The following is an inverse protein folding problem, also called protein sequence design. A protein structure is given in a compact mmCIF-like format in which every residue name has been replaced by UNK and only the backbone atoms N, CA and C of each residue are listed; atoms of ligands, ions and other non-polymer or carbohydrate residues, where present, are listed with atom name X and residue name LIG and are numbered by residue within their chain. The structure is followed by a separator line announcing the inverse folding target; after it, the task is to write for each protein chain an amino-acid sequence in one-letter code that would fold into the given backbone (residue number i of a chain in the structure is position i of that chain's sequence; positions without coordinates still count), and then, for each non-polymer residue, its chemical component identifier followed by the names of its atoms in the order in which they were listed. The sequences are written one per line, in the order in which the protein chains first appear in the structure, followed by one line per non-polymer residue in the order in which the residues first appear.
data_IF_992797227674
#
_entry.id   IF_992797227674
#
_cell.length_a   1.000
_cell.length_b   1.000
_cell.length_c   1.000
_cell.angle_alpha   90.00
_cell.angle_beta   90.00
_cell.angle_gamma   90.00
#
_symmetry.space_group_name_H-M   'P 1'
#
loop_
_entity.id
_entity.type
_entity.pdbx_description
1 polymer ?
#
# COMPACT_ATOMS: atom_id res chain seq x y z
N UNK A 1 5.47 -40.88 20.43
CA UNK A 1 6.51 -39.99 19.07
C UNK A 1 5.83 -39.47 18.10
N UNK A 2 5.06 -40.30 17.29
CA UNK A 2 4.93 -40.18 15.77
C UNK A 2 3.98 -38.94 15.93
N UNK A 3 2.82 -39.11 16.49
CA UNK A 3 1.49 -38.34 16.79
C UNK A 3 2.06 -36.56 17.19
N UNK A 4 3.19 -36.54 17.65
CA UNK A 4 4.15 -34.83 17.69
C UNK A 4 4.60 -34.66 16.32
N UNK A 5 5.61 -36.16 15.69
CA UNK A 5 6.01 -35.65 14.41
C UNK A 5 5.36 -35.26 13.50
N UNK A 6 3.81 -36.01 13.30
CA UNK A 6 3.08 -35.71 12.41
C UNK A 6 2.16 -34.43 12.78
N UNK A 7 2.44 -33.65 14.00
CA UNK A 7 1.80 -32.24 14.12
C UNK A 7 2.90 -31.47 13.79
N UNK A 8 4.00 -31.29 13.91
CA UNK A 8 5.20 -30.58 13.71
C UNK A 8 4.78 -30.99 12.23
N UNK A 9 5.03 -32.01 11.38
CA UNK A 9 5.45 -31.96 9.90
C UNK A 9 3.80 -31.19 9.60
N UNK A 10 3.03 -30.97 9.94
CA UNK A 10 1.78 -30.67 9.38
C UNK A 10 1.79 -28.61 9.53
N UNK A 11 2.25 -28.27 10.68
CA UNK A 11 3.03 -27.02 10.89
C UNK A 11 3.16 -26.35 9.17
N UNK A 12 3.37 -25.08 9.49
CA UNK A 12 4.02 -24.05 8.76
C UNK A 12 5.14 -23.80 9.33
N UNK A 13 6.47 -24.32 8.23
CA UNK A 13 7.58 -23.92 8.67
C UNK A 13 8.10 -22.70 9.12
N UNK A 14 9.31 -22.16 9.94
CA UNK A 14 9.26 -20.95 10.57
C UNK A 14 9.70 -19.89 9.31
N UNK A 15 10.11 -19.93 7.98
CA UNK A 15 9.82 -19.15 6.72
C UNK A 15 8.96 -18.73 6.57
N UNK A 16 7.93 -19.54 6.32
CA UNK A 16 6.45 -19.02 5.72
C UNK A 16 5.90 -18.48 7.16
N UNK A 17 6.02 -18.90 8.39
CA UNK A 17 5.91 -18.01 9.82
C UNK A 17 5.84 -16.94 9.47
N UNK A 18 7.17 -16.55 9.46
CA UNK A 18 7.95 -14.90 9.40
C UNK A 18 7.47 -14.06 8.01
N UNK A 19 7.18 -15.10 6.75
CA UNK A 19 6.40 -14.32 5.61
C UNK A 19 4.68 -14.15 6.10
N UNK A 20 4.27 -14.73 6.72
CA UNK A 20 2.86 -14.33 7.15
C UNK A 20 2.42 -13.21 7.89
N UNK A 21 3.94 -13.26 9.04
CA UNK A 21 3.57 -12.55 10.36
C UNK A 21 3.56 -11.03 9.76
N UNK A 22 2.67 -10.59 10.61
CA UNK A 22 3.08 -8.05 10.17
C UNK A 22 4.07 -8.41 11.57
N UNK A 23 4.28 -8.73 12.69
CA UNK A 23 5.25 -8.77 14.05
C UNK A 23 5.58 -10.17 13.90
N UNK A 24 6.77 -9.79 14.55
CA UNK A 24 7.70 -10.86 14.80
C UNK A 24 8.33 -10.34 16.35
N UNK A 25 7.80 -10.98 17.24
CA UNK A 25 8.57 -11.22 18.77
C UNK A 25 9.57 -12.69 18.95
N UNK A 26 10.91 -11.77 19.06
CA UNK A 26 11.63 -12.55 19.81
C UNK A 26 11.07 -13.18 21.27
N UNK A 27 11.61 -14.64 21.56
CA UNK A 27 11.19 -15.80 22.93
C UNK A 27 12.38 -16.30 23.30
N UNK A 28 13.74 -15.39 22.62
CA UNK A 28 15.00 -16.13 23.11
C UNK A 28 15.54 -15.61 24.65
N UNK A 29 14.54 -14.62 24.74
CA UNK A 29 15.61 -13.55 25.78
C UNK A 29 15.09 -14.28 27.16
N UNK A 30 14.68 -13.35 28.38
CA UNK A 30 14.21 -13.67 29.59
C UNK A 30 11.97 -13.86 29.59
N UNK A 31 11.44 -14.17 29.91
CA UNK A 31 10.04 -14.32 30.24
C UNK A 31 10.01 -12.64 30.18
N UNK A 32 10.68 -11.96 31.34
CA UNK A 32 10.26 -10.34 31.77
C UNK A 32 10.54 -9.41 30.29
N UNK A 33 11.63 -9.59 29.34
CA UNK A 33 11.81 -9.41 28.26
C UNK A 33 10.90 -9.60 27.13
N UNK A 34 10.28 -10.66 27.07
CA UNK A 34 9.29 -11.14 25.96
C UNK A 34 8.01 -10.06 26.68
N UNK A 35 7.18 -10.06 27.84
CA UNK A 35 6.77 -9.70 28.61
C UNK A 35 6.91 -8.23 27.71
N UNK A 36 7.63 -7.01 28.43
CA UNK A 36 7.92 -6.17 28.12
C UNK A 36 7.94 -6.03 26.53
N UNK A 37 8.16 -6.51 25.92
CA UNK A 37 7.69 -6.89 23.99
C UNK A 37 5.97 -6.67 24.12
N UNK A 38 5.41 -7.46 24.49
CA UNK A 38 4.01 -7.78 24.30
C UNK A 38 2.90 -6.16 24.70
N UNK A 39 4.18 -5.58 25.92
CA UNK A 39 2.81 -5.03 26.33
C UNK A 39 3.82 -3.79 25.55
N UNK A 40 4.21 -3.44 25.14
CA UNK A 40 5.10 -2.18 24.15
C UNK A 40 4.28 -2.47 22.52
N UNK A 41 4.09 -3.94 21.87
CA UNK A 41 3.43 -3.65 20.91
C UNK A 41 1.71 -3.54 20.90
N UNK A 42 1.13 -4.24 22.51
CA UNK A 42 -0.25 -4.29 22.70
C UNK A 42 -0.11 -2.10 22.57
N UNK A 43 0.44 -1.64 23.22
CA UNK A 43 -0.25 -0.05 23.82
C UNK A 43 0.39 0.42 22.35
N UNK A 44 1.28 0.48 21.57
CA UNK A 44 2.10 1.17 20.85
C UNK A 44 1.41 0.83 19.62
N UNK A 45 0.65 -0.62 19.13
CA UNK A 45 0.00 -0.55 18.11
C UNK A 45 -1.34 -1.60 18.46
N UNK A 46 -1.75 -2.72 18.89
CA UNK A 46 -2.46 -3.23 19.50
C UNK A 46 -3.67 -2.29 19.25
N UNK A 47 -3.73 -1.51 20.61
CA UNK A 47 -4.90 -0.53 21.03
C UNK A 47 -5.38 0.68 20.26
N UNK A 48 -4.25 1.27 19.58
CA UNK A 48 -4.19 2.20 18.48
C UNK A 48 -5.09 1.67 17.33
N UNK A 49 -4.74 0.27 16.80
CA UNK A 49 -5.50 -0.25 15.53
C UNK A 49 -6.83 -0.02 15.79
N UNK A 50 -7.58 -1.04 17.28
CA UNK A 50 -8.62 -1.35 17.72
C UNK A 50 -9.48 -0.25 17.48
N UNK A 51 -8.82 1.19 18.30
CA UNK A 51 -9.53 2.46 18.08
C UNK A 51 -9.55 3.08 16.97
N UNK A 52 -8.77 2.68 16.46
CA UNK A 52 -8.71 3.18 14.68
C UNK A 52 -9.80 2.78 14.04
N UNK A 53 -10.20 1.02 13.83
CA UNK A 53 -11.14 0.52 13.51
C UNK A 53 -12.38 0.93 14.40
N UNK A 54 -12.53 0.90 14.83
CA UNK A 54 -14.22 1.96 15.79
C UNK A 54 -14.21 2.89 15.44
N UNK A 55 -13.63 3.80 15.51
CA UNK A 55 -13.67 5.60 15.20
C UNK A 55 -13.97 5.67 13.70
N UNK A 56 -13.29 4.46 12.75
CA UNK A 56 -13.17 4.76 11.20
C UNK A 56 -11.70 6.06 10.68
N UNK A 57 -11.02 5.51 11.65
CA UNK A 57 -9.70 6.90 11.46
C UNK A 57 -8.77 5.76 11.05
N UNK A 58 -8.15 6.39 9.95
CA UNK A 58 -7.00 5.84 9.43
C UNK A 58 -5.50 6.39 9.88
N UNK A 59 -4.54 5.40 9.60
CA UNK A 59 -3.58 5.81 9.95
C UNK A 59 -2.84 6.58 8.92
N UNK A 60 -1.77 7.16 9.64
CA UNK A 60 -1.01 8.22 8.62
C UNK A 60 0.35 8.28 8.86
N UNK A 61 0.97 8.33 7.70
CA UNK A 61 2.81 8.73 8.07
C UNK A 61 2.82 10.04 8.31
N UNK A 62 3.87 9.52 9.73
CA UNK A 62 4.07 10.90 10.60
C UNK A 62 4.87 12.17 9.87
N UNK A 63 4.98 11.80 8.79
CA UNK A 63 6.35 12.55 7.89
C UNK A 63 5.95 12.55 6.43
N UNK A 64 6.31 13.18 5.82
CA UNK A 64 6.72 13.54 4.19
C UNK A 64 8.27 12.63 3.75
N UNK A 65 9.16 12.74 4.71
CA UNK A 65 10.46 12.62 4.55
C UNK A 65 10.49 10.66 3.67
N UNK A 66 11.29 10.89 2.62
CA UNK A 66 11.94 9.74 2.34
C UNK A 66 12.62 8.76 2.84
N UNK A 67 12.21 7.55 3.03
CA UNK A 67 13.09 6.30 3.55
C UNK A 67 13.91 6.09 2.27
N UNK A 68 15.21 5.45 2.91
CA UNK A 68 16.10 4.34 1.53
C UNK A 68 15.11 3.28 1.47
N UNK A 69 14.90 2.57 0.28
CA UNK A 69 14.25 1.83 -0.39
C UNK A 69 14.56 0.44 0.53
N UNK A 70 13.23 0.12 1.00
CA UNK A 70 13.56 -0.96 1.85
C UNK A 70 12.96 -2.33 0.93
N UNK A 71 13.88 -3.74 1.08
CA UNK A 71 13.44 -4.69 0.12
C UNK A 71 12.50 -5.46 0.53
N UNK A 72 11.78 -5.04 1.99
CA UNK A 72 10.71 -5.79 2.53
C UNK A 72 9.57 -5.62 2.13
N UNK A 73 9.34 -4.46 1.37
CA UNK A 73 7.84 -3.66 0.84
C UNK A 73 7.29 -4.46 0.23
N UNK A 74 7.96 -5.45 -0.83
CA UNK A 74 6.95 -6.15 -1.93
C UNK A 74 6.52 -6.99 -0.89
N UNK A 75 7.28 -7.44 0.06
CA UNK A 75 6.39 -8.80 1.10
C UNK A 75 5.17 -8.64 1.77
N UNK A 76 5.72 -7.01 2.24
CA UNK A 76 4.21 -6.21 2.78
C UNK A 76 3.26 -6.16 2.39
N UNK A 77 3.56 -5.32 1.12
CA UNK A 77 2.27 -5.69 -0.07
C UNK A 77 1.64 -6.82 -0.55
N UNK A 78 2.39 -7.57 -0.39
CA UNK A 78 1.80 -9.04 -0.85
C UNK A 78 0.94 -9.43 0.24
N UNK A 79 0.91 -9.63 1.90
CA UNK A 79 0.59 -9.85 2.57
C UNK A 79 -0.78 -8.98 2.57
N UNK A 80 -0.73 -7.60 2.65
CA UNK A 80 -1.74 -6.37 2.80
C UNK A 80 -2.63 -7.21 1.60
N UNK A 81 -2.00 -7.36 0.72
CA UNK A 81 -2.92 -7.42 -0.66
C UNK A 81 -3.86 -9.14 -0.93
N UNK A 82 -3.55 -10.26 0.34
CA UNK A 82 -3.39 -11.55 0.23
C UNK A 82 -5.00 -10.94 1.54
N UNK A 83 -4.97 -10.06 1.98
CA UNK A 83 -5.62 -9.66 3.22
C UNK A 83 -6.80 -9.57 2.95
N UNK A 84 -6.59 -8.44 1.81
CA UNK A 84 -7.88 -7.82 0.76
C UNK A 84 -8.36 -8.56 0.06
N UNK A 85 -7.88 -9.65 -0.24
CA UNK A 85 -8.48 -10.69 -1.11
C UNK A 85 -8.84 -11.15 -0.95
N UNK A 86 -9.07 -11.89 0.53
CA UNK A 86 -9.52 -12.77 1.52
C UNK A 86 -10.90 -11.88 1.64
N UNK A 87 -11.13 -11.11 2.24
CA UNK A 87 -12.30 -10.42 2.72
C UNK A 87 -13.10 -10.11 1.45
N UNK A 88 -12.47 -9.80 0.38
CA UNK A 88 -13.10 -9.05 -0.91
C UNK A 88 -13.54 -10.20 -1.65
N UNK A 89 -13.36 -11.31 -1.86
CA UNK A 89 -13.73 -12.74 -2.72
C UNK A 89 -13.54 -12.33 -4.05
N UNK A 90 -14.93 -13.03 -4.64
CA UNK A 90 -14.60 -12.56 -5.84
C UNK A 90 -15.16 -11.55 -6.62
N UNK A 91 -15.37 -10.60 -5.79
CA UNK A 91 -15.81 -8.67 -6.25
C UNK A 91 -14.18 -8.23 -6.85
N UNK A 92 -13.24 -9.00 -6.54
CA UNK A 92 -11.65 -8.37 -6.83
C UNK A 92 -11.59 -8.98 -8.47
N UNK A 93 -10.97 -8.20 -9.24
CA UNK A 93 -10.49 -8.99 -10.23
C UNK A 93 -8.92 -8.94 -10.54
N UNK A 94 -8.22 -7.99 -9.73
CA UNK A 94 -7.17 -8.02 -9.48
C UNK A 94 -6.84 -6.87 -8.54
N UNK A 95 -5.64 -7.81 -8.05
CA UNK A 95 -4.40 -6.59 -7.08
C UNK A 95 -3.48 -6.41 -7.51
N UNK A 96 -2.95 -5.32 -7.05
CA UNK A 96 -1.73 -4.71 -7.50
C UNK A 96 -0.95 -4.34 -6.22
N UNK A 97 0.56 -4.13 -6.25
CA UNK A 97 1.28 -3.47 -5.77
C UNK A 97 1.58 -2.23 -6.48
N UNK A 98 0.95 -1.19 -6.12
CA UNK A 98 1.63 0.25 -6.63
C UNK A 98 2.48 1.64 -6.30
N UNK A 99 3.08 2.53 -6.95
CA UNK A 99 3.50 3.73 -6.51
C UNK A 99 4.68 3.40 -5.94
N UNK A 100 5.98 4.49 -5.16
CA UNK A 100 6.76 4.37 -5.25
C UNK A 100 7.64 3.18 -4.80
N UNK A 101 7.24 2.59 -3.67
CA UNK A 101 7.52 1.29 -2.67
C UNK A 101 7.44 0.15 -3.56
N UNK A 102 6.57 -0.05 -4.66
CA UNK A 102 7.04 -0.80 -5.86
C UNK A 102 7.73 -1.28 -6.67
N UNK A 103 8.57 0.13 -6.70
CA UNK A 103 9.96 0.06 -7.76
C UNK A 103 10.57 0.16 -6.45
N UNK A 104 11.42 -1.23 -7.39
CA UNK A 104 12.91 -1.34 -6.63
C UNK A 104 13.66 -0.01 -6.98
N UNK A 105 14.95 0.10 -5.67
CA UNK A 105 16.08 1.09 -5.48
C UNK A 105 15.24 2.03 -5.38
N UNK A 106 14.04 2.52 -5.19
CA UNK A 106 13.33 3.78 -5.11
C UNK A 106 13.04 4.59 -4.02
N UNK A 107 14.01 5.71 -3.23
CA UNK A 107 13.74 6.00 -1.93
C UNK A 107 12.16 6.39 -2.06
N UNK A 108 11.43 5.71 -1.10
CA UNK A 108 10.14 6.65 -0.93
C UNK A 108 9.75 6.85 0.67
N UNK A 109 8.26 7.90 0.62
CA UNK A 109 7.89 7.70 2.26
C UNK A 109 7.81 6.31 2.61
N UNK A 110 7.33 5.77 3.66
CA UNK A 110 7.22 4.21 4.13
C UNK A 110 5.76 4.62 4.05
N UNK A 111 5.03 4.16 2.84
CA UNK A 111 3.52 4.24 2.78
C UNK A 111 3.20 2.82 1.72
N UNK A 112 2.48 1.75 1.84
CA UNK A 112 2.69 0.74 0.87
C UNK A 112 1.57 1.61 0.03
N UNK A 113 0.89 1.79 -1.37
CA UNK A 113 0.21 1.84 -2.22
C UNK A 113 -0.18 0.40 -3.02
N UNK A 114 -1.48 0.23 -2.68
CA UNK A 114 -1.90 -0.77 -2.88
C UNK A 114 -3.38 -0.55 -4.14
N UNK A 115 -3.72 -0.93 -4.89
CA UNK A 115 -4.74 -1.26 -6.25
C UNK A 115 -5.20 -2.00 -5.97
N UNK A 116 -6.70 -1.53 -6.10
CA UNK A 116 -8.10 -3.20 -5.86
C UNK A 116 -8.44 -2.84 -7.31
N UNK A 117 -8.86 -3.97 -8.25
CA UNK A 117 -9.30 -3.88 -9.23
C UNK A 117 -10.79 -4.85 -9.00
N UNK A 118 -12.15 -3.92 -9.71
CA UNK A 118 -12.99 -4.08 -9.46
C UNK A 118 -13.83 -4.09 -10.94
N UNK A 119 -14.95 -5.07 -11.43
CA UNK A 119 -15.51 -4.34 -12.64
C UNK A 119 -16.65 -3.43 -12.42
N UNK A 120 -16.88 -2.91 -11.82
CA UNK A 120 -17.64 -1.81 -11.91
C UNK A 120 -17.18 -1.33 -10.52
N UNK A 121 -17.00 -0.17 -10.62
CA UNK A 121 -16.15 1.23 -10.05
C UNK A 121 -17.55 1.07 -8.15
N UNK A 122 -18.90 1.23 -8.99
CA UNK A 122 -20.20 1.71 -7.73
C UNK A 122 -20.19 0.16 -7.40
N UNK A 123 -19.31 -0.79 -7.42
CA UNK A 123 -19.42 -2.26 -6.17
C UNK A 123 -18.75 -1.44 -5.37
N UNK A 124 -17.97 -1.09 -5.06
CA UNK A 124 -16.74 -0.49 -4.26
C UNK A 124 -17.61 0.77 -3.70
N UNK A 125 -18.76 1.18 -3.67
CA UNK A 125 -19.49 2.11 -2.85
C UNK A 125 -21.10 0.71 -1.67
N UNK A 126 -21.14 -0.21 -2.40
CA UNK A 126 -22.05 -0.55 -1.43
C UNK A 126 -21.47 -1.21 -0.10
N UNK A 127 -22.28 -1.29 1.08
CA UNK A 127 -22.48 -1.14 2.51
C UNK A 127 -21.52 -2.30 2.75
N UNK A 128 -21.67 -3.43 2.04
CA UNK A 128 -20.84 -4.86 2.37
C UNK A 128 -19.35 -4.42 2.21
N UNK A 129 -18.99 -4.13 0.71
CA UNK A 129 -17.92 -3.88 -0.15
C UNK A 129 -16.99 -3.28 1.52
N UNK A 130 -17.14 -1.82 1.48
CA UNK A 130 -16.96 -1.36 2.37
C UNK A 130 -16.33 -1.86 3.95
N UNK A 131 -17.77 -2.98 4.39
CA UNK A 131 -17.25 -3.38 5.85
C UNK A 131 -16.39 -4.51 5.43
N UNK A 132 -16.55 -5.30 4.85
CA UNK A 132 -15.78 -5.98 4.48
C UNK A 132 -13.65 -5.55 3.96
N UNK A 133 -13.38 -4.41 3.76
CA UNK A 133 -12.26 -3.74 3.90
C UNK A 133 -12.15 -3.19 5.00
N UNK A 134 -13.32 -2.71 5.88
CA UNK A 134 -13.06 -2.02 7.25
C UNK A 134 -12.65 -3.81 8.17
N UNK A 135 -13.13 -4.70 7.66
CA UNK A 135 -12.68 -5.51 8.92
C UNK A 135 -11.31 -6.18 8.13
N UNK A 136 -10.50 -6.02 7.39
CA UNK A 136 -9.78 -6.22 7.09
C UNK A 136 -8.62 -4.96 7.45
N UNK A 137 -8.98 -4.12 7.92
CA UNK A 137 -7.71 -3.14 8.55
C UNK A 137 -8.05 -1.40 7.65
N UNK A 138 -9.07 -1.84 6.78
CA UNK A 138 -8.76 -0.58 5.86
C UNK A 138 -10.29 0.21 5.31
N UNK A 139 -10.20 1.21 6.13
CA UNK A 139 -11.49 2.10 6.33
C UNK A 139 -11.46 3.01 4.54
N UNK A 140 -12.78 3.72 4.52
CA UNK A 140 -12.84 4.55 3.38
C UNK A 140 -12.52 5.41 3.93
N UNK A 141 -12.05 6.47 3.04
CA UNK A 141 -11.36 7.89 3.25
C UNK A 141 -12.53 8.63 2.04
N UNK A 142 -13.62 9.42 3.23
CA UNK A 142 -14.52 10.50 2.40
C UNK A 142 -13.69 11.32 1.65
N UNK A 143 -14.82 11.56 1.02
CA UNK A 143 -14.04 12.72 -0.39
C UNK A 143 -13.35 12.82 -1.06
N UNK A 144 -12.71 11.45 -1.20
CA UNK A 144 -11.35 10.66 -2.39
C UNK A 144 -11.89 10.28 -3.11
N UNK A 145 -12.73 10.57 -4.43
CA UNK A 145 -13.41 9.71 -4.79
C UNK A 145 -13.05 9.47 -6.35
N UNK A 146 -11.72 10.39 -6.67
CA UNK A 146 -11.22 10.65 -7.92
C UNK A 146 -9.99 11.05 -8.08
N UNK A 147 -9.03 10.70 -9.21
CA UNK A 147 -7.60 11.41 -9.20
C UNK A 147 -7.73 12.40 -10.06
N UNK A 148 -6.99 13.49 -10.40
CA UNK A 148 -6.65 14.24 -11.37
C UNK A 148 -5.58 13.78 -12.33
N UNK A 149 -7.00 13.66 -13.69
CA UNK A 149 -6.49 12.96 -15.07
C UNK A 149 -5.39 13.69 -15.68
N UNK A 150 -4.66 13.33 -16.88
CA UNK A 150 -3.54 14.28 -17.25
C UNK A 150 -3.92 15.10 -18.88
N UNK A 151 -5.52 14.80 -18.79
CA UNK A 151 -6.07 15.97 -19.86
C UNK A 151 -6.90 17.05 -19.15
N UNK A 152 -6.89 16.91 -17.99
CA UNK A 152 -7.42 18.20 -17.23
C UNK A 152 -8.91 17.77 -16.64
N UNK A 153 -8.78 16.43 -17.21
CA UNK A 153 -10.60 15.52 -16.12
C UNK A 153 -10.05 14.77 -15.13
N UNK A 154 -10.96 13.88 -14.46
CA UNK A 154 -11.02 13.58 -13.22
C UNK A 154 -11.11 12.02 -13.86
N UNK A 155 -10.17 10.90 -12.88
CA UNK A 155 -10.24 9.37 -12.80
C UNK A 155 -10.79 8.66 -11.90
N UNK A 156 -12.20 8.31 -11.82
CA UNK A 156 -12.81 7.91 -10.68
C UNK A 156 -12.42 6.58 -10.04
N UNK A 157 -12.29 6.86 -8.75
CA UNK A 157 -11.47 5.59 -7.97
C UNK A 157 -12.27 5.92 -6.31
N UNK A 158 -12.45 4.88 -5.54
CA UNK A 158 -12.39 5.03 -4.00
C UNK A 158 -11.38 4.91 -3.28
N UNK A 159 -11.06 5.70 -1.97
CA UNK A 159 -9.71 5.51 -1.27
C UNK A 159 -9.88 5.11 -0.01
N UNK A 160 -8.98 4.00 0.32
CA UNK A 160 -9.27 3.34 1.66
C UNK A 160 -7.79 3.35 2.35
N UNK A 161 -7.86 3.61 3.64
CA UNK A 161 -6.11 4.09 4.31
C UNK A 161 -6.66 2.78 5.28
N UNK A 162 -5.45 2.18 5.63
CA UNK A 162 -4.68 1.23 6.69
C UNK A 162 -5.22 2.12 8.24
N UNK A 163 -5.73 1.46 9.48
CA UNK A 163 -5.68 1.58 10.46
C UNK A 163 -4.58 1.31 11.58
N UNK A 164 -3.26 0.51 10.85
CA UNK A 164 -2.66 0.19 11.15
C UNK A 164 -1.51 0.90 11.57
N UNK A 165 -1.18 1.15 12.75
CA UNK A 165 -0.32 2.47 13.03
C UNK A 165 1.49 2.06 12.68
N UNK A 166 1.38 0.24 12.51
CA UNK A 166 2.62 -0.07 12.42
C UNK A 166 2.73 -0.20 10.80
N UNK A 167 1.84 -0.12 10.70
CA UNK A 167 1.99 -0.24 8.69
C UNK A 167 1.14 0.77 8.03
N UNK A 168 1.30 1.84 7.57
CA UNK A 168 0.55 2.59 6.82
C UNK A 168 0.50 2.50 5.42
N UNK A 169 -0.72 2.05 4.87
CA UNK A 169 -1.22 1.88 3.33
C UNK A 169 -2.46 2.78 3.00
N UNK A 170 -2.66 3.02 1.36
CA UNK A 170 -3.51 2.98 1.22
C UNK A 170 -3.55 2.09 -0.14
N UNK A 171 -4.99 1.92 0.08
CA UNK A 171 -5.89 1.06 -1.17
C UNK A 171 -6.99 1.98 -2.16
N UNK A 172 -6.32 1.91 -2.89
CA UNK A 172 -7.13 2.90 -4.17
C UNK A 172 -7.46 1.88 -5.37
N UNK A 173 -9.04 1.82 -5.01
CA UNK A 173 -9.89 1.03 -6.07
C UNK A 173 -10.38 1.56 -7.04
N UNK A 174 -10.31 0.80 -7.93
CA UNK A 174 -10.28 1.47 -9.32
C UNK A 174 -11.35 -0.28 -10.44
N UNK A 175 -11.92 0.52 -11.37
CA UNK A 175 -12.42 -0.32 -12.40
C UNK A 175 -11.31 -0.75 -13.17
N UNK A 176 -11.24 -1.82 -13.15
CA UNK A 176 -10.08 -2.89 -14.39
C UNK A 176 -10.25 -2.41 -15.79
N UNK A 177 -8.94 -1.94 -16.33
CA UNK A 177 -9.44 -1.21 -17.51
C UNK A 177 -9.31 0.31 -17.59
N UNK A 178 -10.02 0.72 -16.48
CA UNK A 178 -9.74 2.49 -15.87
C UNK A 178 -8.72 2.83 -16.49
N UNK A 179 -8.69 4.42 -17.53
CA UNK A 179 -7.74 4.87 -17.35
C UNK A 179 -6.87 5.31 -15.98
N UNK A 180 -7.20 5.54 -15.09
CA UNK A 180 -6.47 5.64 -13.71
C UNK A 180 -5.29 4.32 -13.51
N UNK A 181 -6.50 3.29 -13.86
CA UNK A 181 -6.24 2.05 -13.45
C UNK A 181 -4.50 1.70 -14.07
N UNK A 182 -5.14 1.72 -15.55
CA UNK A 182 -3.99 1.63 -16.18
C UNK A 182 -2.77 2.43 -15.96
N UNK A 183 -2.84 4.07 -16.24
CA UNK A 183 -1.75 4.70 -15.74
C UNK A 183 -0.95 3.76 -14.40
N UNK A 184 -1.85 3.93 -13.26
CA UNK A 184 -1.08 3.86 -12.16
C UNK A 184 0.05 2.23 -12.43
N UNK A 185 -0.47 1.61 -12.93
CA UNK A 185 0.29 -0.15 -13.55
C UNK A 185 1.38 0.56 -14.41
N UNK A 186 1.28 1.40 -15.19
CA UNK A 186 2.00 1.97 -16.69
C UNK A 186 3.67 2.88 -16.02
N UNK A 187 2.79 3.29 -15.03
CA UNK A 187 3.68 4.27 -14.49
C UNK A 187 4.95 3.81 -13.81
N UNK A 188 4.64 2.81 -12.90
CA UNK A 188 5.26 1.65 -11.66
C UNK A 188 6.47 0.86 -12.83
N UNK A 189 5.49 0.44 -13.79
CA UNK A 189 6.54 -0.30 -15.13
C UNK A 189 7.61 0.57 -15.63
N UNK A 190 6.98 1.62 -16.10
CA UNK A 190 7.88 2.64 -16.26
C UNK A 190 9.13 3.02 -15.74
N UNK A 191 9.15 3.16 -14.14
CA UNK A 191 10.17 3.57 -13.50
C UNK A 191 10.94 2.71 -13.17
N UNK A 192 10.33 0.85 -13.25
CA UNK A 192 10.55 -0.34 -13.36
C UNK A 192 12.00 -0.36 -14.50
N UNK A 193 11.86 -0.32 -15.90
CA UNK A 193 12.39 -0.20 -16.52
C UNK A 193 13.25 0.53 -17.19
N UNK A 194 13.53 2.25 -16.58
CA UNK A 194 13.69 2.78 -17.08
C UNK A 194 14.32 3.86 -15.62
N UNK A 195 15.73 3.25 -15.63
CA UNK A 195 16.44 4.03 -14.37
C UNK A 195 16.54 5.62 -14.76
N UNK A 196 16.60 6.13 -15.65
CA UNK A 196 16.72 7.44 -15.76
C UNK A 196 15.59 8.11 -15.23
N UNK A 197 14.43 7.96 -15.83
CA UNK A 197 13.26 8.09 -15.13
C UNK A 197 13.51 7.80 -13.61
N UNK A 198 13.43 6.78 -13.19
CA UNK A 198 13.24 6.56 -11.54
C UNK A 198 14.08 7.25 -11.17
N UNK A 199 15.29 8.25 -11.42
CA UNK A 199 16.14 8.65 -10.65
C UNK A 199 15.76 9.93 -10.79
N UNK A 200 15.20 10.25 -11.55
CA UNK A 200 14.59 11.87 -12.20
C UNK A 200 12.84 11.79 -11.11
N UNK A 201 12.23 11.68 -11.16
CA UNK A 201 11.56 11.09 -10.23
C UNK A 201 11.54 11.19 -9.31
N UNK A 202 13.12 9.90 -8.31
CA UNK A 202 13.43 10.39 -6.91
C UNK A 202 14.22 11.70 -6.37
N UNK A 203 14.66 12.38 -7.43
CA UNK A 203 15.07 13.82 -7.19
C UNK A 203 14.33 14.59 -6.93
N UNK A 204 12.93 14.62 -7.91
CA UNK A 204 11.66 15.37 -7.97
C UNK A 204 11.27 15.54 -6.41
N UNK A 205 11.49 13.92 -6.03
CA UNK A 205 10.15 13.59 -4.83
C UNK A 205 10.82 14.44 -3.22
N UNK A 206 12.96 14.55 -3.70
CA UNK A 206 13.37 14.73 -2.66
C UNK A 206 13.48 16.36 -2.26
N UNK A 207 13.34 16.93 -3.72
CA UNK A 207 12.94 18.08 -3.79
C UNK A 207 11.71 18.60 -2.97
N UNK A 208 10.76 18.15 -3.49
CA UNK A 208 9.13 18.53 -2.69
C UNK A 208 9.13 18.37 -1.10
N UNK A 209 10.00 17.08 -1.28
CA UNK A 209 9.27 16.89 0.53
C UNK A 209 10.91 18.03 1.64
N UNK A 210 11.92 18.03 0.76
CA UNK A 210 12.65 19.24 1.75
C UNK A 210 11.63 20.71 1.61
N UNK A 211 10.92 20.78 0.76
CA UNK A 211 9.65 22.07 0.77
C UNK A 211 8.58 22.01 1.56
N UNK A 212 8.15 20.80 1.57
CA UNK A 212 6.75 20.70 2.08
C UNK A 212 6.59 19.34 2.99
N UNK A 213 6.48 19.98 4.80
CA UNK A 213 6.32 19.51 5.41
C UNK A 213 4.83 18.75 5.80
N UNK A 214 3.90 19.08 5.21
CA UNK A 214 2.65 18.39 5.15
C UNK A 214 2.50 17.36 4.19
N UNK A 215 1.95 16.50 4.39
CA UNK A 215 1.56 15.44 3.63
C UNK A 215 0.83 15.38 2.62
N UNK A 216 -0.35 16.44 2.56
CA UNK A 216 -1.07 17.31 2.03
C UNK A 216 -0.56 17.93 0.89
N UNK A 217 0.24 18.89 0.94
CA UNK A 217 0.88 19.72 0.09
C UNK A 217 2.06 19.36 -0.72
N UNK A 218 2.53 18.33 0.02
CA UNK A 218 3.52 17.51 -0.92
C UNK A 218 2.67 16.60 -1.66
N UNK A 219 1.40 15.83 -1.64
CA UNK A 219 0.97 15.05 -2.45
C UNK A 219 0.34 15.97 -3.63
N UNK A 220 -0.36 17.41 -4.01
CA UNK A 220 -0.52 18.50 -4.81
C UNK A 220 0.70 18.82 -5.16
N UNK A 221 1.55 19.48 -4.87
CA UNK A 221 3.17 19.76 -5.47
C UNK A 221 3.85 18.70 -6.28
N UNK A 222 3.19 16.89 -6.37
CA UNK A 222 3.73 16.28 -6.92
C UNK A 222 3.01 16.38 -8.30
N UNK A 223 1.92 16.82 -8.13
CA UNK A 223 0.65 16.52 -9.47
C UNK A 223 1.32 16.82 -11.06
N UNK A 224 2.55 18.48 -10.46
CA UNK A 224 2.80 18.84 -11.80
C UNK A 224 3.84 18.14 -12.29
N UNK A 225 4.56 17.66 -11.57
CA UNK A 225 5.54 16.60 -12.16
C UNK A 225 5.34 15.59 -12.98
N UNK A 226 4.12 14.80 -12.12
CA UNK A 226 3.36 13.89 -13.23
C UNK A 226 2.79 14.25 -14.74
N UNK A 227 2.16 15.69 -14.44
CA UNK A 227 1.86 16.24 -15.93
C UNK A 227 3.34 16.41 -16.73
N UNK A 228 4.04 16.77 -16.65
CA UNK A 228 5.23 16.86 -17.09
C UNK A 228 5.61 15.34 -17.20
N UNK A 229 5.83 14.39 -16.71
CA UNK A 229 6.20 13.18 -16.90
C UNK A 229 5.60 12.15 -17.78
N UNK A 230 3.90 12.75 -18.39
CA UNK A 230 2.75 11.99 -18.71
C UNK A 230 3.45 11.86 -20.33
N UNK A 231 4.02 12.63 -20.89
CA UNK A 231 4.33 12.21 -22.61
C UNK A 231 5.30 11.57 -22.99
N UNK A 232 6.15 11.52 -21.67
CA UNK A 232 7.40 10.65 -21.68
C UNK A 232 6.62 9.18 -21.33
N UNK A 233 6.21 8.98 -20.61
CA UNK A 233 5.21 7.91 -19.85
C UNK A 233 4.48 7.35 -21.20
N UNK A 234 3.34 8.05 -22.26
CA UNK A 234 3.10 7.79 -23.40
C UNK A 234 3.71 7.38 -24.22
N UNK A 235 4.80 7.86 -24.53
CA UNK A 235 5.92 7.50 -25.13
C UNK A 235 7.01 6.25 -25.03
N UNK A 236 7.05 5.95 -23.62
CA UNK A 236 7.34 4.49 -23.48
C UNK A 236 6.37 3.31 -23.74
N UNK A 237 4.51 3.97 -23.03
CA UNK A 237 4.02 2.68 -23.32
C UNK A 237 3.78 2.44 -25.00
N UNK A 238 4.27 3.33 -25.82
CA UNK A 238 3.59 2.84 -27.30
C UNK A 238 4.94 2.19 -28.06
N UNK A 239 6.12 2.49 -27.55
CA UNK A 239 7.10 2.11 -27.70
C UNK A 239 7.32 0.19 -27.30
N UNK A 240 6.35 -0.46 -26.13
CA UNK A 240 5.99 -1.17 -25.60
C UNK A 240 4.96 -2.49 -26.51
N UNK A 241 3.95 -1.65 -27.45
CA UNK A 241 3.09 -2.24 -27.84
C UNK A 241 3.20 -2.16 -29.46
N UNK A 242 4.74 -2.06 -30.16
CA UNK A 242 4.61 -1.92 -31.47
C UNK A 242 6.00 -3.21 -31.40
#
# INVERSE_FOLDING_TARGET
EDDARQRIAAQADDDARRAAADVLLDNNGSPEDLATAVDALWQSRIVPFAEALRSGTRSRAATSAQSPPDPTWPAQAARLLARIGHALGDRVVALEHIGSTAVPDLPAKDVIDLQVGVRDLTEADGAAFVADLASAGFVRVPGVDHDNAKDGGTWPKRLHGSVDPGRVAHVHVRAVGSPGWDWAIDFREWLRADPEARDAYAAAKAALAARHTDSGDYADAKEAWFDGADDRLRTWRAARQS
#
